data_IF_646515626580
#
_entry.id   IF_646515626580
#
_cell.length_a   1.000
_cell.length_b   1.000
_cell.length_c   1.000
_cell.angle_alpha   90.00
_cell.angle_beta   90.00
_cell.angle_gamma   90.00
#
_symmetry.space_group_name_H-M   'P 1'
#
loop_
_entity.id
_entity.type
_entity.pdbx_description
1 polymer ?
#
# COMPACT_ATOMS: atom_id res chain seq x y z
N UNK A 1 3.61 40.20 14.66
CA UNK A 1 4.92 38.75 14.51
C UNK A 1 3.77 37.65 14.12
N UNK A 2 3.98 37.24 13.32
CA UNK A 2 3.08 36.12 12.50
C UNK A 2 3.03 34.95 13.51
N UNK A 3 1.66 34.40 13.90
CA UNK A 3 1.33 33.37 15.11
C UNK A 3 1.48 32.04 14.49
N UNK A 4 2.11 31.36 15.13
CA UNK A 4 2.72 29.58 14.95
C UNK A 4 1.54 29.48 14.16
N UNK A 5 0.16 29.21 13.95
CA UNK A 5 -1.01 28.76 13.41
C UNK A 5 -0.74 29.52 12.16
N UNK A 6 -1.13 30.81 11.60
CA UNK A 6 -0.31 31.41 10.71
C UNK A 6 0.69 30.85 9.56
N UNK A 7 1.92 30.46 10.21
CA UNK A 7 3.30 30.18 9.94
C UNK A 7 2.97 28.96 9.44
N UNK A 8 2.64 27.89 10.00
CA UNK A 8 1.81 26.25 9.60
C UNK A 8 0.99 26.40 8.55
N UNK A 9 0.01 26.91 8.60
CA UNK A 9 -0.50 26.99 7.52
C UNK A 9 0.02 27.79 5.99
N UNK A 10 0.39 28.57 6.10
CA UNK A 10 0.57 29.37 5.11
C UNK A 10 2.15 29.49 4.35
N UNK A 11 3.44 28.17 5.16
CA UNK A 11 4.61 28.54 5.15
C UNK A 11 5.08 27.03 5.24
N UNK A 12 5.44 26.11 6.23
CA UNK A 12 5.47 24.69 6.50
C UNK A 12 4.54 23.80 6.00
N UNK A 13 3.31 23.78 5.99
CA UNK A 13 1.94 22.82 5.04
C UNK A 13 1.99 23.19 3.48
N UNK A 14 2.01 24.48 2.71
CA UNK A 14 2.54 24.09 1.35
C UNK A 14 3.66 23.39 0.79
N UNK A 15 4.58 24.01 2.07
CA UNK A 15 6.60 23.32 1.90
C UNK A 15 6.30 21.65 2.09
N UNK A 16 5.53 21.41 2.91
CA UNK A 16 5.80 19.59 3.43
C UNK A 16 4.90 19.01 2.45
N UNK A 17 3.71 19.19 1.83
CA UNK A 17 2.72 18.67 1.04
C UNK A 17 2.98 17.68 0.38
N UNK A 18 4.30 17.88 -0.40
CA UNK A 18 4.67 17.00 -2.02
C UNK A 18 4.90 15.37 -0.71
N UNK A 19 5.67 16.11 0.52
CA UNK A 19 6.41 14.95 1.29
C UNK A 19 5.09 13.93 2.27
N UNK A 20 4.27 14.76 2.30
CA UNK A 20 3.05 14.26 2.91
C UNK A 20 2.54 13.79 1.92
N UNK A 21 1.77 14.07 0.88
CA UNK A 21 1.19 13.42 -0.14
C UNK A 21 2.12 11.80 -0.47
N UNK A 22 3.51 11.90 -0.39
CA UNK A 22 4.15 10.88 -0.51
C UNK A 22 3.65 9.39 0.59
N UNK A 23 3.92 10.01 1.88
CA UNK A 23 3.42 9.82 3.36
C UNK A 23 2.30 8.89 3.09
N UNK A 24 0.97 9.45 2.59
CA UNK A 24 0.08 9.24 2.32
C UNK A 24 -0.20 7.99 1.70
N UNK A 25 0.36 7.77 0.36
CA UNK A 25 0.28 6.92 -0.37
C UNK A 25 1.54 5.62 0.15
N UNK A 26 2.33 6.02 0.71
CA UNK A 26 3.13 4.87 1.33
C UNK A 26 2.42 4.21 2.29
N UNK A 27 1.23 4.83 3.47
CA UNK A 27 0.92 4.34 4.40
C UNK A 27 -0.14 3.55 3.82
N UNK A 28 -0.96 4.44 2.57
CA UNK A 28 -2.33 3.48 2.01
C UNK A 28 -2.09 2.14 1.20
N UNK A 29 -0.53 2.16 0.60
CA UNK A 29 0.21 1.28 0.06
C UNK A 29 0.20 -0.06 1.29
N UNK A 30 0.85 0.38 2.28
CA UNK A 30 1.24 -0.53 3.81
C UNK A 30 -0.22 -0.53 4.22
N UNK A 31 -1.25 0.04 4.55
CA UNK A 31 -2.39 -0.74 5.23
C UNK A 31 -2.82 -1.75 4.02
N UNK A 32 -2.88 -1.61 2.63
CA UNK A 32 -3.41 -2.53 1.53
C UNK A 32 -2.72 -3.81 1.75
N UNK A 33 -1.43 -3.63 1.78
CA UNK A 33 -0.70 -5.04 2.02
C UNK A 33 -0.71 -6.06 3.48
N UNK A 34 -1.60 -5.28 4.27
CA UNK A 34 -1.59 -5.63 5.96
C UNK A 34 -2.89 -7.09 5.38
N UNK A 35 -1.98 -8.50 6.05
CA UNK A 35 -3.16 -9.79 5.80
C UNK A 35 -3.14 -10.35 7.51
N UNK A 36 -1.91 -9.94 7.92
CA UNK A 36 -1.77 -10.58 9.43
C UNK A 36 -2.55 -10.46 10.29
N UNK A 37 -2.31 -9.12 10.54
CA UNK A 37 -3.29 -8.21 11.49
C UNK A 37 -4.80 -8.65 11.45
N UNK A 38 -4.97 -8.48 9.67
CA UNK A 38 -6.65 -8.79 9.34
C UNK A 38 -7.23 -9.85 9.57
N UNK A 39 -6.74 -10.63 9.18
CA UNK A 39 -7.23 -11.95 9.47
C UNK A 39 -7.51 -12.59 10.74
N UNK A 40 -7.05 -12.21 11.98
CA UNK A 40 -7.08 -12.39 13.07
C UNK A 40 -7.93 -11.59 13.89
N UNK A 41 -8.31 -10.84 13.62
CA UNK A 41 -9.08 -8.95 14.26
C UNK A 41 -10.66 -9.56 13.32
N UNK A 42 -10.19 -9.35 12.08
CA UNK A 42 -11.66 -9.70 11.17
C UNK A 42 -11.75 -10.09 9.93
N UNK A 43 -12.15 -11.53 9.91
CA UNK A 43 -11.79 -12.57 9.13
C UNK A 43 -13.38 -12.49 8.41
N UNK A 44 -14.13 -12.04 8.20
CA UNK A 44 -15.27 -11.31 7.74
C UNK A 44 -15.69 -9.99 8.05
N UNK A 45 -15.51 -9.24 6.97
CA UNK A 45 -15.55 -9.33 5.58
C UNK A 45 -13.63 -9.84 4.96
N UNK A 46 -14.01 -10.15 3.79
CA UNK A 46 -13.27 -10.76 3.14
C UNK A 46 -12.09 -9.91 2.12
N UNK A 47 -11.14 -9.52 2.82
CA UNK A 47 -10.28 -8.56 1.64
C UNK A 47 -9.66 -9.41 0.60
N UNK A 48 -8.75 -9.04 -0.24
CA UNK A 48 -8.05 -9.73 -1.30
C UNK A 48 -7.28 -10.86 -0.73
N UNK A 49 -6.30 -10.62 0.14
CA UNK A 49 -5.73 -11.43 0.64
C UNK A 49 -5.80 -12.53 1.14
N UNK A 50 -7.10 -12.19 2.02
CA UNK A 50 -7.46 -13.37 2.92
C UNK A 50 -8.54 -14.29 2.15
N UNK A 51 -9.75 -13.80 0.99
CA UNK A 51 -9.93 -14.38 0.01
C UNK A 51 -8.89 -15.73 -0.79
N UNK A 52 -7.57 -14.71 -1.27
CA UNK A 52 -6.89 -16.31 -1.32
C UNK A 52 -6.19 -17.30 0.00
N UNK A 53 -6.33 -16.76 0.62
CA UNK A 53 -5.70 -17.72 1.82
C UNK A 53 -6.65 -18.67 2.02
N UNK A 54 -8.19 -18.31 2.26
CA UNK A 54 -9.01 -19.38 2.18
C UNK A 54 -9.12 -20.25 1.16
N UNK A 55 -8.66 -19.67 -0.55
CA UNK A 55 -8.94 -20.29 -1.36
C UNK A 55 -8.16 -21.84 -1.47
N UNK A 56 -6.53 -21.03 -0.98
CA UNK A 56 -5.44 -22.02 -0.34
C UNK A 56 -5.63 -22.98 0.57
N UNK A 57 -6.37 -22.71 1.50
CA UNK A 57 -7.13 -24.24 2.31
C UNK A 57 -7.79 -24.21 1.57
N UNK A 58 -9.04 -24.33 0.88
CA UNK A 58 -10.39 -24.99 0.65
C UNK A 58 -10.12 -26.15 -0.78
N UNK A 59 -8.59 -25.51 -1.30
CA UNK A 59 -9.03 -26.49 -2.87
C UNK A 59 -7.38 -26.92 -3.05
N UNK A 60 -6.53 -26.63 -1.87
CA UNK A 60 -5.45 -28.01 -1.82
C UNK A 60 -4.06 -27.28 -3.04
N UNK A 61 -2.81 -27.87 -2.68
CA UNK A 61 -2.24 -26.97 -3.55
C UNK A 61 -1.88 -26.77 -4.69
N UNK A 62 -2.69 -28.15 -5.45
CA UNK A 62 -2.73 -27.87 -6.72
C UNK A 62 -3.29 -27.75 -7.59
N UNK A 63 -4.90 -26.97 -7.22
CA UNK A 63 -5.66 -26.00 -7.99
C UNK A 63 -5.18 -24.25 -7.24
N UNK A 64 -4.82 -24.67 -6.18
CA UNK A 64 -3.65 -23.34 -5.70
C UNK A 64 -2.48 -22.39 -6.15
N UNK A 65 -1.46 -23.38 -6.31
CA UNK A 65 -0.49 -23.15 -7.11
C UNK A 65 -0.43 -22.06 -8.28
N UNK A 66 -1.34 -22.37 -9.41
CA UNK A 66 -1.61 -21.35 -10.45
C UNK A 66 -2.13 -20.27 -9.95
N UNK A 67 -3.21 -20.11 -9.53
CA UNK A 67 -3.76 -18.91 -8.81
C UNK A 67 -3.18 -17.93 -7.84
N UNK A 68 -1.73 -18.72 -7.39
CA UNK A 68 -0.74 -18.18 -6.47
C UNK A 68 0.44 -17.52 -7.43
N UNK A 69 0.45 -17.66 -8.54
CA UNK A 69 1.36 -17.28 -9.44
C UNK A 69 1.23 -16.46 -10.21
N UNK A 70 -0.68 -16.08 -10.51
CA UNK A 70 -0.85 -15.40 -11.29
C UNK A 70 -1.31 -14.02 -10.20
N UNK A 71 -1.29 -13.79 -9.10
CA UNK A 71 -1.37 -13.00 -8.30
C UNK A 71 0.14 -12.22 -7.93
N UNK A 72 0.66 -13.23 -7.55
CA UNK A 72 2.22 -12.78 -7.04
C UNK A 72 2.73 -12.04 -8.46
N UNK A 73 2.71 -12.38 -9.45
CA UNK A 73 2.89 -11.91 -11.15
C UNK A 73 2.29 -10.39 -10.92
N UNK A 74 0.89 -10.44 -10.47
CA UNK A 74 0.39 -9.12 -10.32
C UNK A 74 0.78 -8.24 -9.47
N UNK A 75 1.16 -8.88 -7.99
CA UNK A 75 1.62 -7.95 -6.96
C UNK A 75 2.64 -7.24 -7.28
N UNK A 76 3.90 -8.18 -8.18
CA UNK A 76 5.00 -8.02 -8.36
C UNK A 76 5.47 -6.90 -9.08
N UNK A 77 3.73 -6.70 -10.74
CA UNK A 77 4.33 -6.11 -11.79
C UNK A 77 4.10 -4.73 -10.72
N UNK A 78 2.24 -4.46 -10.15
CA UNK A 78 2.39 -3.47 -9.26
C UNK A 78 3.23 -2.79 -8.59
N UNK A 79 4.32 -3.55 -7.83
CA UNK A 79 5.32 -3.07 -7.05
C UNK A 79 6.58 -2.57 -8.20
N UNK A 80 6.92 -2.96 -8.70
CA UNK A 80 7.58 -2.89 -10.16
C UNK A 80 6.96 -1.13 -10.86
N UNK A 81 5.44 -0.93 -10.88
CA UNK A 81 5.30 0.11 -11.29
C UNK A 81 5.28 1.15 -10.20
N UNK A 82 4.78 1.14 -9.09
CA UNK A 82 5.06 1.84 -8.28
C UNK A 82 6.30 2.41 -7.95
N UNK A 83 7.45 1.24 -8.00
CA UNK A 83 8.98 1.80 -7.33
C UNK A 83 9.08 2.48 -8.94
N UNK A 84 9.01 1.98 -9.83
CA UNK A 84 9.35 2.55 -11.25
C UNK A 84 8.91 4.43 -10.78
N UNK A 85 7.92 4.30 -10.99
CA UNK A 85 7.25 5.84 -11.10
C UNK A 85 7.71 6.63 -9.07
N UNK A 86 7.60 6.10 -8.29
CA UNK A 86 8.10 6.95 -6.84
C UNK A 86 10.04 7.14 -6.99
N UNK A 87 10.79 6.38 -7.95
CA UNK A 87 12.46 6.20 -7.87
C UNK A 87 12.41 7.45 -9.37
N UNK A 88 11.48 7.72 -9.76
CA UNK A 88 11.55 8.80 -10.91
C UNK A 88 11.12 10.32 -10.25
N UNK A 89 10.56 10.38 -9.43
CA UNK A 89 10.42 11.54 -8.05
C UNK A 89 11.99 12.18 -7.36
N UNK A 90 12.83 11.30 -7.56
CA UNK A 90 14.18 11.50 -6.55
C UNK A 90 15.17 12.12 -7.32
N UNK A 91 14.70 12.65 -9.03
CA UNK A 91 15.60 13.66 -9.42
C UNK A 91 14.86 15.40 -9.86
N UNK A 92 15.22 15.45 -8.48
CA UNK A 92 15.22 17.64 -8.91
C UNK A 92 16.18 17.80 -7.56
N UNK A 93 17.31 18.45 -8.18
CA UNK A 93 18.40 18.85 -7.06
C UNK A 93 17.41 19.88 -6.30
#
# INVERSE_FOLDING_TARGET
GASMFSTFFRITFPLAWRSMLIGIIMCSARAISEFGAVVIVAYHPMIAPVLIYERFEAYGLKYSQPVAVWLVSICLVLFLILRILTLRKTREV
#
